data_IF_658434573300
#
_entry.id   IF_658434573300
#
_cell.length_a   1.000
_cell.length_b   1.000
_cell.length_c   1.000
_cell.angle_alpha   90.00
_cell.angle_beta   90.00
_cell.angle_gamma   90.00
#
_symmetry.space_group_name_H-M   'P 1'
#
loop_
_entity.id
_entity.type
_entity.pdbx_description
1 polymer ?
#
# COMPACT_ATOMS: atom_id res chain seq x y z
N UNK A 1 -14.53 5.06 -28.94
CA UNK A 1 -13.87 5.75 -28.11
C UNK A 1 -13.09 5.84 -27.24
N UNK A 2 -12.18 4.81 -26.91
CA UNK A 2 -12.14 3.76 -25.41
C UNK A 2 -11.05 4.64 -24.70
N UNK A 3 -11.57 5.60 -23.22
CA UNK A 3 -10.59 6.33 -22.40
C UNK A 3 -9.72 5.21 -21.70
N UNK A 4 -8.57 5.23 -22.15
CA UNK A 4 -7.38 4.38 -21.35
C UNK A 4 -7.32 5.66 -19.89
N UNK A 5 -8.07 5.80 -19.03
CA UNK A 5 -7.85 6.67 -17.73
C UNK A 5 -7.28 6.04 -16.70
N UNK A 6 -5.68 6.71 -16.70
CA UNK A 6 -4.63 6.27 -16.25
C UNK A 6 -4.70 7.51 -14.82
N UNK A 7 -5.25 6.71 -13.94
CA UNK A 7 -5.30 8.16 -12.64
C UNK A 7 -3.68 8.14 -11.81
N UNK A 8 -3.19 9.21 -11.35
CA UNK A 8 -2.27 9.26 -10.81
C UNK A 8 -3.14 9.28 -9.12
N UNK A 9 -2.37 8.07 -8.40
CA UNK A 9 -2.27 8.25 -6.81
C UNK A 9 -1.54 8.21 -6.43
N UNK A 10 -1.66 8.80 -4.52
CA UNK A 10 -0.62 8.84 -3.41
C UNK A 10 -0.65 7.92 -2.82
N UNK A 11 0.70 7.05 -2.51
CA UNK A 11 0.79 6.25 -1.23
C UNK A 11 1.33 6.95 -0.12
N UNK A 12 0.77 7.02 1.20
CA UNK A 12 1.16 7.70 2.40
C UNK A 12 1.41 6.62 2.85
N UNK A 13 1.39 5.19 2.71
CA UNK A 13 1.44 4.44 4.03
C UNK A 13 2.57 3.84 4.34
N UNK A 14 3.32 3.61 5.63
CA UNK A 14 4.23 3.65 6.22
C UNK A 14 5.15 4.86 6.10
N UNK A 15 4.67 5.90 5.52
CA UNK A 15 5.30 7.06 5.66
C UNK A 15 4.84 8.44 6.17
N UNK A 16 3.38 8.47 6.20
CA UNK A 16 2.71 9.50 6.45
C UNK A 16 3.12 10.17 8.02
N UNK A 17 4.03 9.53 8.69
CA UNK A 17 4.40 10.53 10.34
C UNK A 17 5.97 10.59 10.02
N UNK A 18 6.55 10.36 8.82
CA UNK A 18 7.44 10.79 8.50
C UNK A 18 7.98 12.37 8.72
N UNK A 19 9.36 12.50 9.45
CA UNK A 19 9.22 14.26 9.64
C UNK A 19 9.02 14.71 8.02
N UNK A 20 9.02 16.50 8.07
CA UNK A 20 8.38 17.24 6.65
C UNK A 20 7.35 16.09 5.67
N UNK A 21 6.91 15.34 6.15
CA UNK A 21 5.69 14.98 5.19
C UNK A 21 4.88 15.90 4.41
N UNK A 22 4.17 17.20 5.11
CA UNK A 22 4.05 17.96 5.28
C UNK A 22 4.30 18.75 3.95
N UNK A 23 5.58 18.80 3.22
CA UNK A 23 6.56 19.55 2.63
C UNK A 23 6.95 18.40 1.27
N UNK A 24 6.83 17.68 1.53
CA UNK A 24 6.82 16.11 0.75
C UNK A 24 5.43 16.38 -0.57
N UNK A 25 4.08 16.48 0.47
CA UNK A 25 2.69 16.28 -0.09
C UNK A 25 2.60 17.24 -1.13
N UNK A 26 2.95 18.76 -0.21
CA UNK A 26 3.34 20.03 -0.86
C UNK A 26 3.75 20.05 -2.53
N UNK A 27 5.36 19.46 -2.55
CA UNK A 27 6.02 19.36 -3.61
C UNK A 27 5.39 18.32 -5.10
N UNK A 28 4.69 17.02 -4.48
CA UNK A 28 3.60 15.97 -5.46
C UNK A 28 2.64 16.94 -5.34
N UNK A 29 1.79 17.42 -5.05
CA UNK A 29 0.36 18.13 -4.87
C UNK A 29 0.91 19.45 -6.35
N UNK A 30 1.93 19.69 -6.44
CA UNK A 30 2.25 21.26 -7.17
C UNK A 30 3.12 20.28 -8.49
N UNK A 31 3.67 19.06 -8.66
CA UNK A 31 3.86 18.06 -9.52
C UNK A 31 3.15 17.05 -10.36
N UNK A 32 1.97 16.85 -9.91
CA UNK A 32 1.32 16.13 -10.40
C UNK A 32 -0.25 16.10 -9.54
N UNK A 33 -0.91 16.05 -10.82
CA UNK A 33 -2.67 15.78 -10.56
C UNK A 33 -3.00 14.18 -9.97
N UNK A 34 -3.55 14.51 -8.52
CA UNK A 34 -3.47 13.41 -7.71
C UNK A 34 -5.37 13.03 -7.71
N UNK A 35 -5.25 12.09 -7.75
CA UNK A 35 -7.16 11.63 -7.93
C UNK A 35 -7.15 10.65 -6.32
N UNK A 36 -6.39 10.22 -5.67
CA UNK A 36 -7.09 9.35 -4.68
C UNK A 36 -5.51 9.24 -3.44
N UNK A 37 -5.48 9.01 -2.11
CA UNK A 37 -4.59 9.19 -1.29
C UNK A 37 -4.83 7.56 -0.70
N UNK A 38 -3.69 7.18 -0.39
CA UNK A 38 -3.63 5.76 0.72
C UNK A 38 -3.07 5.75 1.52
N UNK A 39 -3.89 5.61 2.66
CA UNK A 39 -3.19 6.22 4.13
C UNK A 39 -3.79 4.66 5.00
N UNK A 40 -2.73 4.76 5.74
CA UNK A 40 -2.85 3.25 6.91
C UNK A 40 -1.88 2.36 6.82
N UNK A 41 -1.69 1.24 6.32
CA UNK A 41 -0.67 0.76 6.61
C UNK A 41 -0.79 -0.76 5.83
N UNK A 42 0.21 -1.19 5.05
CA UNK A 42 -0.03 -2.16 4.22
C UNK A 42 0.72 -3.68 5.15
N UNK A 43 1.56 -3.29 5.67
CA UNK A 43 2.49 -4.10 6.26
C UNK A 43 2.42 -4.66 7.79
N UNK A 44 1.79 -3.47 8.51
CA UNK A 44 2.60 -3.07 10.27
C UNK A 44 1.05 -2.84 10.78
N UNK A 45 0.36 -3.63 11.72
CA UNK A 45 -0.66 -3.18 12.62
C UNK A 45 -0.13 -2.72 13.45
N UNK A 46 0.75 -2.19 14.23
CA UNK A 46 1.48 -1.42 15.39
C UNK A 46 1.60 -0.10 14.85
N UNK A 47 1.89 0.35 13.09
CA UNK A 47 2.12 1.42 12.62
C UNK A 47 0.73 1.72 12.54
N UNK A 48 -0.33 0.79 11.91
CA UNK A 48 -1.99 1.63 11.55
C UNK A 48 -2.48 1.99 12.78
N UNK A 49 -2.43 1.24 13.72
CA UNK A 49 -3.00 2.09 14.94
C UNK A 49 -2.41 2.85 15.64
N UNK A 50 -1.20 3.35 15.47
CA UNK A 50 -0.52 4.48 16.39
C UNK A 50 -0.38 5.45 15.46
N UNK A 51 -0.91 5.49 13.88
CA UNK A 51 -1.18 6.38 12.82
C UNK A 51 -2.19 7.57 13.58
N UNK A 52 -1.96 9.13 13.77
CA UNK A 52 -2.71 9.98 14.16
C UNK A 52 -3.64 10.75 12.73
N UNK A 53 -4.98 9.79 12.12
CA UNK A 53 -5.85 9.52 11.37
C UNK A 53 -6.26 11.33 11.65
N UNK A 54 -6.97 11.79 12.44
CA UNK A 54 -7.35 13.04 12.86
C UNK A 54 -6.33 14.16 12.12
N UNK A 55 -5.11 14.15 12.43
CA UNK A 55 -4.42 15.16 11.55
C UNK A 55 -3.71 14.86 10.43
N UNK A 56 -3.71 13.49 10.14
CA UNK A 56 -3.43 13.12 8.96
C UNK A 56 -4.51 13.41 7.34
N UNK A 57 -6.51 13.26 7.98
CA UNK A 57 -7.06 13.71 7.28
C UNK A 57 -7.10 15.26 6.82
N UNK A 58 -7.16 15.85 8.22
CA UNK A 58 -7.23 17.58 8.02
C UNK A 58 -5.68 17.91 7.37
N UNK A 59 -4.74 17.58 7.29
CA UNK A 59 -3.62 17.99 6.43
C UNK A 59 -4.40 17.82 4.77
N UNK A 60 -4.57 16.22 4.54
CA UNK A 60 -4.93 16.07 3.49
C UNK A 60 -6.14 16.79 2.98
N UNK A 61 -7.09 17.15 3.43
CA UNK A 61 -8.54 17.78 2.62
C UNK A 61 -8.19 19.33 2.55
N UNK A 62 -7.02 19.85 3.03
CA UNK A 62 -6.75 21.12 3.31
C UNK A 62 -5.60 21.25 2.06
N UNK A 63 -4.50 20.55 1.80
CA UNK A 63 -3.99 20.36 0.84
C UNK A 63 -4.63 20.28 -0.18
N UNK A 64 -5.37 19.36 -0.23
CA UNK A 64 -6.37 18.88 -1.77
C UNK A 64 -8.24 19.09 -1.85
N UNK A 65 -8.13 20.67 -2.22
CA UNK A 65 -9.34 21.42 -2.62
C UNK A 65 -9.33 21.33 -3.80
N UNK A 66 -11.04 21.35 -3.99
CA UNK A 66 -12.16 20.69 -3.60
C UNK A 66 -11.94 18.95 -3.24
N UNK A 67 -11.63 18.47 -2.69
CA UNK A 67 -12.01 17.37 -2.09
C UNK A 67 -11.26 15.76 -2.98
N UNK A 68 -10.41 15.06 -2.11
CA UNK A 68 -9.60 14.46 -2.44
C UNK A 68 -10.27 12.79 -2.25
N UNK A 69 -10.32 12.04 -3.06
CA UNK A 69 -10.65 10.50 -2.90
C UNK A 69 -9.76 9.98 -1.45
N UNK A 70 -10.06 8.98 -1.04
CA UNK A 70 -9.01 8.78 0.19
C UNK A 70 -9.27 6.74 0.62
N UNK A 71 -8.02 6.12 0.11
CA UNK A 71 -8.19 4.30 0.41
C UNK A 71 -7.99 4.41 1.98
N UNK A 72 -8.10 3.84 2.63
CA UNK A 72 -8.02 3.08 4.12
C UNK A 72 -7.35 1.88 3.78
N UNK A 73 -5.91 1.77 3.83
CA UNK A 73 -5.60 0.30 3.28
C UNK A 73 -5.05 -0.08 5.14
N UNK A 74 -5.85 -1.27 5.10
CA UNK A 74 -5.55 -2.22 6.55
C UNK A 74 -4.88 -3.42 6.27
N UNK A 75 -3.81 -3.42 7.05
CA UNK A 75 -2.35 -4.32 6.88
C UNK A 75 -3.21 -5.84 8.10
N UNK A 76 -2.68 -6.89 7.63
CA UNK A 76 -2.78 -7.92 7.79
C UNK A 76 -2.79 -8.23 9.55
N UNK A 77 -3.80 -8.68 10.05
CA UNK A 77 -3.98 -8.61 11.26
C UNK A 77 -3.00 -10.07 12.04
N UNK A 78 -2.48 -10.14 13.09
CA UNK A 78 -2.21 -11.08 13.52
C UNK A 78 -2.72 -11.51 14.71
N UNK A 79 -3.38 -12.45 15.03
CA UNK A 79 -4.31 -12.77 16.44
C UNK A 79 -4.04 -12.29 17.42
N UNK A 80 -3.20 -11.55 17.82
CA UNK A 80 -2.77 -10.86 18.84
C UNK A 80 -3.61 -9.59 19.09
N UNK A 81 -3.21 -8.97 18.04
CA UNK A 81 -3.56 -7.46 17.34
C UNK A 81 -5.15 -7.26 16.46
N UNK A 82 -5.95 -8.72 15.93
CA UNK A 82 -7.06 -8.77 15.34
C UNK A 82 -8.47 -8.07 16.18
N UNK A 83 -8.64 -7.99 17.22
CA UNK A 83 -9.60 -7.64 18.03
C UNK A 83 -9.26 -6.27 17.50
N UNK A 84 -8.23 -5.13 18.22
CA UNK A 84 -8.24 -4.24 18.06
C UNK A 84 -7.67 -3.61 17.14
N UNK A 85 -7.45 -4.22 15.83
CA UNK A 85 -7.14 -3.29 14.44
C UNK A 85 -8.41 -3.78 13.60
N UNK A 86 -9.42 -4.39 14.16
CA UNK A 86 -10.44 -4.47 13.57
C UNK A 86 -11.80 -3.45 14.53
N UNK A 87 -11.77 -3.28 15.76
CA UNK A 87 -11.91 -2.07 16.58
C UNK A 87 -11.46 -0.39 15.96
N UNK A 88 -10.35 -0.37 15.42
CA UNK A 88 -9.64 0.77 14.92
C UNK A 88 -9.96 1.40 13.68
N UNK A 89 -10.29 0.17 12.66
CA UNK A 89 -10.68 0.32 11.32
C UNK A 89 -12.27 0.47 11.64
N UNK A 90 -13.10 0.43 12.25
CA UNK A 90 -14.21 0.70 12.37
C UNK A 90 -14.32 2.32 13.07
N UNK A 91 -13.59 2.54 13.99
CA UNK A 91 -13.80 3.29 14.32
C UNK A 91 -13.08 4.83 13.64
N UNK A 92 -12.17 4.77 12.59
CA UNK A 92 -12.34 5.47 11.61
C UNK A 92 -12.93 5.62 10.46
N UNK A 93 -13.37 4.59 10.08
CA UNK A 93 -14.88 4.31 8.89
C UNK A 93 -15.75 5.09 9.50
N UNK A 94 -16.33 5.04 10.92
CA UNK A 94 -17.48 5.53 11.16
C UNK A 94 -16.78 7.22 11.77
N UNK A 95 -15.96 7.63 11.79
CA UNK A 95 -15.45 9.19 11.93
C UNK A 95 -15.38 9.67 10.84
N UNK A 96 -14.43 9.12 9.98
CA UNK A 96 -14.27 9.46 8.28
C UNK A 96 -15.38 9.32 7.34
N UNK A 97 -16.17 8.54 7.55
CA UNK A 97 -16.95 8.23 6.45
C UNK A 97 -17.21 9.11 4.95
N UNK A 98 -17.21 10.18 5.27
CA UNK A 98 -17.19 11.24 4.36
C UNK A 98 -15.98 12.06 3.52
N UNK A 99 -14.68 11.33 4.16
CA UNK A 99 -13.84 11.65 3.59
C UNK A 99 -12.94 10.37 2.82
N UNK A 100 -13.55 9.07 3.54
CA UNK A 100 -12.77 7.42 3.04
C UNK A 100 -14.09 7.24 2.31
N UNK A 101 -13.78 6.79 0.88
CA UNK A 101 -14.67 6.09 -0.36
C UNK A 101 -14.31 4.65 -0.42
N UNK A 102 -13.36 4.35 0.24
CA UNK A 102 -12.97 2.91 -0.64
C UNK A 102 -11.93 2.19 0.87
N UNK A 103 -11.83 0.93 1.00
CA UNK A 103 -10.79 0.17 1.61
C UNK A 103 -9.91 -1.11 0.38
N UNK A 104 -9.03 -1.15 1.28
CA UNK A 104 -7.66 -1.79 0.42
C UNK A 104 -7.51 -3.46 1.99
N UNK A 105 -7.95 -4.26 1.45
CA UNK A 105 -7.56 -5.59 2.60
C UNK A 105 -6.08 -6.40 1.96
N UNK A 106 -5.36 -7.19 2.45
CA UNK A 106 -4.64 -7.80 2.18
C UNK A 106 -4.67 -9.18 2.52
N UNK A 107 -5.65 -9.40 3.25
CA UNK A 107 -6.10 -10.95 3.33
C UNK A 107 -7.31 -11.80 3.24
N UNK A 108 -7.73 -12.92 3.15
CA UNK A 108 -9.11 -13.16 2.81
C UNK A 108 -9.86 -12.87 4.54
N UNK A 109 -9.31 -13.16 5.75
CA UNK A 109 -10.22 -13.18 6.63
C UNK A 109 -10.95 -11.50 7.28
N UNK A 110 -9.78 -10.52 6.94
CA UNK A 110 -10.49 -9.08 6.46
C UNK A 110 -10.78 -9.02 5.61
N UNK A 111 -11.14 -9.57 4.05
CA UNK A 111 -11.75 -9.59 3.32
C UNK A 111 -13.61 -9.86 3.65
N UNK A 112 -13.82 -11.13 4.03
CA UNK A 112 -14.94 -11.55 4.56
C UNK A 112 -15.49 -10.85 5.94
N UNK A 113 -14.49 -10.27 6.74
CA UNK A 113 -14.76 -9.48 7.96
C UNK A 113 -15.50 -8.25 7.70
N UNK A 114 -14.74 -7.05 6.53
CA UNK A 114 -15.28 -6.33 5.72
C UNK A 114 -16.43 -5.74 4.96
N UNK A 115 -16.64 -7.65 4.30
CA UNK A 115 -17.71 -7.23 3.64
C UNK A 115 -18.91 -7.62 4.09
N UNK A 116 -18.46 -8.66 5.71
CA UNK A 116 -19.94 -8.43 6.37
C UNK A 116 -20.45 -7.35 7.37
N UNK A 117 -19.63 -6.26 7.26
CA UNK A 117 -19.28 -5.18 7.96
C UNK A 117 -20.16 -4.16 7.38
N UNK A 118 -19.95 -4.37 5.96
CA UNK A 118 -20.68 -3.30 5.14
C UNK A 118 -22.47 -3.48 4.43
N UNK A 119 -22.50 -5.19 4.47
CA UNK A 119 -23.93 -5.39 4.46
C UNK A 119 -24.74 -5.14 5.61
N UNK A 120 -23.71 -4.98 6.94
CA UNK A 120 -24.52 -4.50 7.90
C UNK A 120 -24.91 -3.43 8.11
N UNK A 121 -23.85 -2.28 7.48
CA UNK A 121 -23.92 -1.11 7.24
C UNK A 121 -24.01 -0.53 6.35
N UNK A 122 -25.16 -0.58 5.31
CA UNK A 122 -25.37 0.14 4.05
C UNK A 122 -24.98 1.76 3.83
N UNK A 123 -25.31 2.08 5.06
CA UNK A 123 -24.85 3.59 5.12
C UNK A 123 -23.66 4.11 4.46
N UNK A 124 -22.54 3.25 4.71
CA UNK A 124 -20.95 3.28 4.37
C UNK A 124 -20.77 3.23 2.88
N UNK A 125 -20.82 4.18 1.70
CA UNK A 125 -20.74 3.76 0.26
C UNK A 125 -19.08 3.75 0.11
N UNK A 126 -18.86 2.87 0.83
CA UNK A 126 -17.24 1.86 1.00
C UNK A 126 -16.99 1.06 -0.45
N UNK A 127 -16.35 1.04 -1.29
CA UNK A 127 -15.54 0.24 -1.99
C UNK A 127 -14.43 -0.61 -1.55
N UNK A 128 -14.50 -1.60 -1.92
CA UNK A 128 -13.44 -3.22 -1.41
C UNK A 128 -12.59 -2.72 -2.59
N UNK A 129 -11.55 -3.17 -2.21
CA UNK A 129 -9.83 -3.27 -3.02
C UNK A 129 -9.23 -4.33 -2.44
N UNK A 130 -8.57 -5.25 -3.24
CA UNK A 130 -7.67 -6.15 -3.07
C UNK A 130 -6.12 -5.79 -2.87
N UNK A 131 -5.46 -5.39 -1.96
CA UNK A 131 -4.26 -4.86 -1.75
C UNK A 131 -3.21 -5.48 -1.89
N UNK A 132 -2.03 -5.22 -2.51
CA UNK A 132 -0.47 -5.71 -3.17
C UNK A 132 0.05 -7.02 -2.27
N UNK A 133 -0.50 -6.85 -1.05
CA UNK A 133 0.00 -7.96 -0.70
C UNK A 133 -0.77 -9.52 -0.69
N UNK A 134 -2.13 -8.79 -1.19
CA UNK A 134 -3.04 -10.30 -1.52
C UNK A 134 -2.63 -11.45 -2.42
N UNK A 135 -1.77 -11.13 -2.98
CA UNK A 135 -1.21 -12.14 -3.99
C UNK A 135 -0.06 -12.03 -4.22
N UNK A 136 0.82 -13.35 -4.48
CA UNK A 136 2.33 -13.80 -3.88
C UNK A 136 2.88 -14.07 -5.78
N UNK A 137 3.53 -12.88 -5.81
CA UNK A 137 4.37 -12.91 -7.35
C UNK A 137 5.66 -13.12 -6.59
N UNK A 138 6.21 -13.87 -7.54
CA UNK A 138 8.10 -13.84 -7.45
C UNK A 138 8.27 -12.17 -7.90
N UNK A 139 9.56 -11.94 -6.63
CA UNK A 139 9.91 -10.29 -6.25
C UNK A 139 11.16 -9.82 -5.73
N UNK A 140 11.80 -10.92 -5.99
CA UNK A 140 13.67 -10.98 -5.74
C UNK A 140 14.35 -10.23 -7.06
N UNK A 141 14.35 -8.85 -7.19
CA UNK A 141 15.35 -8.85 -8.64
C UNK A 141 16.31 -8.82 -8.41
N UNK A 142 17.12 -9.84 -7.49
CA UNK A 142 18.92 -10.12 -7.68
C UNK A 142 18.65 -11.68 -8.97
N UNK A 143 18.23 -12.45 -8.74
CA UNK A 143 17.44 -13.44 -9.46
C UNK A 143 17.61 -13.09 -11.50
N UNK A 144 18.53 -12.71 -12.70
CA UNK A 144 18.04 -11.70 -13.44
C UNK A 144 17.59 -12.51 -14.40
N UNK A 145 16.95 -14.31 -14.02
CA UNK A 145 16.38 -15.19 -15.34
C UNK A 145 14.92 -14.95 -15.14
N UNK A 146 14.34 -13.84 -13.54
CA UNK A 146 12.94 -13.77 -13.33
C UNK A 146 12.92 -12.71 -13.34
N UNK A 147 13.53 -12.00 -12.98
CA UNK A 147 13.48 -10.34 -13.20
C UNK A 147 13.05 -9.92 -14.37
N UNK A 148 14.16 -10.35 -15.10
CA UNK A 148 13.80 -9.94 -16.38
C UNK A 148 13.11 -10.47 -17.84
N UNK A 149 12.29 -11.78 -17.45
CA UNK A 149 11.66 -12.67 -18.12
C UNK A 149 10.00 -11.63 -17.90
N UNK A 150 9.11 -12.07 -18.87
CA UNK A 150 7.69 -11.40 -19.17
C UNK A 150 7.11 -12.22 -18.06
N UNK A 151 6.58 -10.94 -16.85
CA UNK A 151 5.62 -11.81 -15.98
C UNK A 151 4.16 -11.61 -16.27
N UNK A 152 3.18 -12.69 -16.21
CA UNK A 152 1.77 -12.76 -16.30
C UNK A 152 0.96 -13.25 -14.94
N UNK A 153 0.89 -12.02 -13.82
CA UNK A 153 0.28 -12.21 -12.69
C UNK A 153 -0.97 -13.10 -12.58
N UNK A 154 -1.32 -13.98 -11.73
CA UNK A 154 -2.07 -15.26 -11.36
C UNK A 154 -3.58 -14.42 -11.10
N UNK A 155 -4.24 -13.24 -11.65
CA UNK A 155 -4.85 -12.56 -11.32
C UNK A 155 -6.69 -12.89 -12.25
N UNK A 156 -6.51 -13.83 -12.98
CA UNK A 156 -7.52 -13.85 -14.21
C UNK A 156 -7.77 -15.76 -14.19
N UNK A 157 -8.05 -15.92 -12.39
CA UNK A 157 -8.19 -17.69 -12.54
C UNK A 157 -10.15 -17.33 -12.13
N UNK A 158 -11.10 -18.64 -12.75
CA UNK A 158 -11.43 -18.85 -12.24
C UNK A 158 -12.10 -18.58 -11.09
N UNK A 159 -11.02 -18.76 -9.87
CA UNK A 159 -11.74 -19.09 -8.68
C UNK A 159 -11.75 -17.49 -8.28
N UNK A 160 -10.58 -16.90 -8.67
CA UNK A 160 -11.01 -15.14 -8.45
C UNK A 160 -11.91 -14.14 -8.89
N UNK A 161 -12.05 -14.63 -10.21
CA UNK A 161 -13.73 -14.00 -10.68
C UNK A 161 -14.72 -14.63 -9.98
N UNK A 162 -15.22 -15.39 -9.53
CA UNK A 162 -16.05 -15.74 -8.19
C UNK A 162 -15.61 -14.83 -7.13
N UNK A 163 -14.33 -14.81 -6.70
CA UNK A 163 -13.86 -14.22 -4.97
C UNK A 163 -14.54 -12.89 -5.63
N UNK A 164 -14.54 -11.98 -6.58
CA UNK A 164 -14.68 -10.54 -6.87
C UNK A 164 -15.88 -10.59 -7.03
N UNK A 165 -16.43 -11.32 -7.60
CA UNK A 165 -18.21 -11.42 -7.70
C UNK A 165 -19.01 -11.47 -6.46
N UNK A 166 -18.59 -12.13 -5.74
CA UNK A 166 -19.03 -12.69 -4.26
C UNK A 166 -18.79 -11.25 -3.34
N UNK A 167 -17.90 -10.75 -3.47
CA UNK A 167 -17.13 -9.57 -2.45
C UNK A 167 -17.49 -8.07 -3.03
N UNK A 168 -18.01 -7.95 -4.18
CA UNK A 168 -18.25 -6.93 -5.30
C UNK A 168 -17.17 -6.12 -5.15
N UNK A 169 -16.09 -6.51 -5.66
CA UNK A 169 -14.61 -6.12 -5.46
C UNK A 169 -14.21 -5.17 -6.71
N UNK A 170 -14.22 -3.74 -6.80
CA UNK A 170 -13.88 -2.46 -7.31
C UNK A 170 -12.25 -2.97 -8.54
N UNK A 171 -11.36 -2.98 -7.66
CA UNK A 171 -9.80 -3.15 -7.38
C UNK A 171 -8.75 -3.92 -7.02
N UNK A 172 -7.95 -4.20 -7.78
CA UNK A 172 -6.76 -5.00 -7.36
C UNK A 172 -5.53 -4.35 -7.56
N UNK A 173 -4.67 -4.22 -6.51
CA UNK A 173 -3.60 -3.71 -6.55
C UNK A 173 -2.15 -4.87 -6.75
N UNK A 174 -1.18 -4.67 -7.92
CA UNK A 174 -0.42 -5.34 -8.52
C UNK A 174 1.20 -4.17 -7.77
N UNK A 175 1.66 -5.41 -7.68
CA UNK A 175 3.41 -4.90 -7.31
C UNK A 175 4.05 -4.92 -9.26
N UNK A 176 5.03 -4.22 -9.32
CA UNK A 176 5.69 -4.98 -10.88
C UNK A 176 7.28 -5.18 -10.57
N UNK A 177 6.91 -6.83 -10.24
CA UNK A 177 7.84 -7.31 -9.90
C UNK A 177 9.12 -7.86 -10.62
N UNK A 178 8.48 -7.33 -11.83
CA UNK A 178 9.51 -7.91 -13.63
C UNK A 178 9.62 -6.75 -13.96
N UNK A 179 10.55 -6.35 -15.21
CA UNK A 179 10.86 -5.63 -16.27
C UNK A 179 9.56 -5.64 -17.02
N UNK A 180 9.46 -6.95 -16.97
CA UNK A 180 8.26 -6.74 -18.28
C UNK A 180 6.74 -7.30 -17.34
N UNK A 181 5.92 -6.62 -17.34
CA UNK A 181 4.36 -7.29 -16.58
C UNK A 181 3.11 -7.05 -17.49
N UNK A 182 2.79 -8.57 -17.58
CA UNK A 182 1.68 -8.35 -18.84
C UNK A 182 0.46 -8.62 -17.52
N UNK A 183 -0.62 -7.24 -18.02
CA UNK A 183 -1.55 -6.91 -17.01
C UNK A 183 -2.73 -7.70 -17.47
N UNK A 184 -3.06 -8.83 -16.20
CA UNK A 184 -3.96 -9.67 -16.61
C UNK A 184 -5.27 -8.72 -16.93
N UNK A 185 -5.93 -9.58 -18.08
CA UNK A 185 -7.41 -9.00 -18.46
C UNK A 185 -8.59 -9.32 -17.60
N UNK A 186 -9.27 -8.17 -16.16
CA UNK A 186 -10.31 -8.83 -15.89
C UNK A 186 -11.19 -7.33 -16.07
N UNK A 187 -12.24 -7.96 -16.75
CA UNK A 187 -14.13 -6.72 -16.99
C UNK A 187 -14.42 -6.38 -15.58
N UNK A 188 -14.14 -5.18 -15.44
CA UNK A 188 -14.72 -4.17 -15.02
C UNK A 188 -13.85 -3.79 -13.96
N UNK A 189 -12.95 -4.04 -13.95
CA UNK A 189 -11.90 -4.18 -12.26
C UNK A 189 -11.22 -3.11 -12.51
N UNK A 190 -10.82 -2.22 -11.78
CA UNK A 190 -9.92 -1.40 -12.03
C UNK A 190 -8.18 -2.03 -11.17
N UNK A 191 -6.90 -1.51 -12.12
CA UNK A 191 -5.50 -2.09 -11.57
C UNK A 191 -4.98 -0.85 -11.13
N UNK A 192 -4.69 -1.11 -9.92
CA UNK A 192 -3.48 -0.46 -9.33
C UNK A 192 -2.18 -0.98 -9.22
N UNK A 193 -1.25 -0.22 -9.43
CA UNK A 193 0.20 -0.49 -10.01
C UNK A 193 1.00 0.37 -8.85
N UNK A 194 1.69 -0.27 -8.43
CA UNK A 194 2.57 0.16 -7.10
C UNK A 194 3.90 0.69 -8.02
N UNK A 195 3.97 1.95 -7.41
CA UNK A 195 5.23 2.58 -8.30
C UNK A 195 5.92 3.40 -7.61
N UNK A 196 7.36 3.85 -7.70
CA UNK A 196 8.60 3.61 -8.67
C UNK A 196 9.45 2.11 -7.52
N UNK A 197 8.39 1.69 -6.35
CA UNK A 197 9.36 0.77 -5.40
C UNK A 197 7.98 -0.04 -4.96
N UNK A 198 8.86 -1.48 -5.64
CA UNK A 198 8.35 -2.94 -5.27
C UNK A 198 8.50 -3.55 -3.89
N UNK A 199 7.93 -3.80 -3.03
CA UNK A 199 8.25 -4.59 -1.72
C UNK A 199 9.07 -6.10 -1.81
N UNK A 200 9.85 -6.23 -1.69
CA UNK A 200 10.58 -7.48 -1.70
C UNK A 200 9.93 -7.99 -0.70
N UNK A 201 10.64 -8.17 0.78
CA UNK A 201 10.01 -8.81 1.48
C UNK A 201 9.35 -8.13 2.93
N UNK A 202 9.12 -8.92 3.70
CA UNK A 202 8.49 -7.81 5.44
C UNK A 202 8.56 -8.95 6.37
N UNK A 203 9.73 -8.53 6.96
CA UNK A 203 9.33 -9.65 7.98
C UNK A 203 8.62 -10.10 9.45
N UNK A 204 8.42 -10.78 10.27
CA UNK A 204 7.77 -11.19 11.25
C UNK A 204 8.28 -10.11 12.33
N UNK A 205 9.64 -10.27 12.34
CA UNK A 205 10.03 -9.46 13.96
C UNK A 205 10.55 -7.72 13.36
N UNK A 206 10.41 -7.16 13.98
CA UNK A 206 10.48 -5.74 13.70
C UNK A 206 12.49 -5.35 14.11
N UNK A 207 13.04 -5.14 13.34
CA UNK A 207 13.94 -4.64 13.54
C UNK A 207 13.92 -3.43 14.16
N UNK A 208 13.48 -2.45 13.83
CA UNK A 208 13.11 -0.82 15.06
C UNK A 208 13.11 -1.37 15.58
N UNK A 209 11.71 -1.75 16.65
CA UNK A 209 11.50 -2.25 17.26
C UNK A 209 12.63 -2.93 18.36
N UNK A 210 13.98 -3.41 17.79
CA UNK A 210 14.71 -4.56 18.72
C UNK A 210 15.60 -3.29 18.78
N UNK A 211 16.04 -2.12 18.04
CA UNK A 211 17.30 -1.71 18.30
C UNK A 211 17.93 -1.22 19.55
N UNK A 212 17.01 -0.98 20.22
CA UNK A 212 17.48 -0.02 21.26
C UNK A 212 17.33 -1.16 22.39
N UNK A 213 17.10 -2.27 22.33
CA UNK A 213 17.08 -3.44 23.31
C UNK A 213 18.96 -4.25 23.77
N UNK A 214 18.80 -4.61 24.90
CA UNK A 214 19.47 -5.63 25.33
C UNK A 214 20.08 -6.55 24.30
N UNK A 215 21.36 -7.29 24.26
CA UNK A 215 21.05 -7.92 23.15
C UNK A 215 20.71 -8.93 23.07
N UNK A 216 20.55 -9.88 24.70
CA UNK A 216 19.55 -11.12 25.10
C UNK A 216 18.23 -11.18 24.73
N UNK A 217 17.45 -9.76 24.55
CA UNK A 217 15.98 -9.11 24.33
C UNK A 217 15.55 -8.90 22.76
N UNK A 218 16.92 -8.98 22.30
CA UNK A 218 16.82 -8.34 20.48
C UNK A 218 15.94 -9.26 19.64
N UNK A 219 15.29 -8.99 18.77
CA UNK A 219 14.47 -9.73 17.60
C UNK A 219 13.52 -10.90 18.46
N UNK A 220 13.26 -10.29 19.39
CA UNK A 220 11.70 -11.04 19.85
C UNK A 220 10.59 -11.16 19.24
N UNK A 221 9.45 -11.66 19.61
CA UNK A 221 8.44 -11.49 19.12
C UNK A 221 7.83 -10.44 19.94
N UNK A 222 6.53 -9.71 19.96
CA UNK A 222 5.62 -9.66 20.68
C UNK A 222 6.27 -8.64 21.66
N UNK A 223 7.17 -7.44 21.45
CA UNK A 223 7.89 -5.99 21.87
C UNK A 223 6.79 -5.44 21.69
N UNK A 224 6.54 -4.25 23.05
CA UNK A 224 6.01 -3.08 22.62
C UNK A 224 7.10 -2.52 21.37
N UNK A 225 6.11 -1.79 20.69
CA UNK A 225 6.66 -1.19 19.60
C UNK A 225 7.10 0.60 19.86
N UNK A 226 7.85 1.32 19.56
CA UNK A 226 7.73 2.99 19.62
C UNK A 226 7.69 3.30 18.59
N UNK A 227 7.59 2.88 17.32
CA UNK A 227 7.05 3.54 16.48
C UNK A 227 8.65 4.41 15.97
N UNK A 228 10.02 4.08 16.15
CA UNK A 228 11.13 4.21 15.91
C UNK A 228 10.92 4.58 14.10
N UNK A 229 10.66 3.65 13.54
CA UNK A 229 10.52 3.47 12.42
C UNK A 229 9.94 4.62 11.50
N UNK A 230 9.24 5.42 12.38
CA UNK A 230 8.97 6.56 11.51
C UNK A 230 9.92 7.88 11.25
N UNK A 231 11.18 7.81 12.18
CA UNK A 231 11.94 8.83 11.72
C UNK A 231 13.64 8.52 10.99
N UNK A 232 13.10 6.63 10.93
CA UNK A 232 14.35 6.53 10.16
C UNK A 232 14.27 4.94 9.59
N UNK A 233 14.81 5.07 8.27
CA UNK A 233 15.30 4.10 7.19
C UNK A 233 16.60 3.83 6.87
N UNK A 234 16.53 2.37 6.49
CA UNK A 234 17.62 2.07 5.79
C UNK A 234 18.46 1.40 4.63
N UNK A 235 19.19 2.18 4.13
CA UNK A 235 19.86 2.16 2.98
C UNK A 235 20.35 1.12 2.66
N UNK A 236 20.46 -0.20 1.87
CA UNK A 236 21.05 -1.02 1.57
C UNK A 236 21.96 -0.40 0.53
N UNK A 237 23.70 -0.98 0.43
CA UNK A 237 24.60 -0.65 -0.88
C UNK A 237 24.05 -2.37 -1.53
N UNK A 238 23.98 -2.76 -2.47
CA UNK A 238 23.83 -3.60 -3.20
C UNK A 238 24.52 -4.10 -4.58
N UNK A 239 25.18 -4.81 -4.82
CA UNK A 239 26.30 -5.20 -6.04
C UNK A 239 24.99 -5.14 -7.29
N UNK A 240 23.72 -4.05 -7.82
CA UNK A 240 22.83 -4.46 -8.75
C UNK A 240 22.37 -2.97 -9.25
N UNK A 241 22.81 -1.99 -8.86
CA UNK A 241 22.64 -0.11 -9.29
C UNK A 241 21.00 0.05 -8.84
N UNK A 242 20.12 -1.02 -7.77
CA UNK A 242 18.82 -0.54 -7.59
C UNK A 242 19.15 0.10 -6.17
N UNK A 243 18.26 0.69 -6.14
CA UNK A 243 18.20 1.31 -4.58
C UNK A 243 16.95 0.25 -3.91
N UNK A 244 17.69 0.20 -2.58
CA UNK A 244 17.24 -0.94 -1.56
C UNK A 244 16.90 -0.28 -0.31
N UNK A 245 15.72 0.41 -0.11
CA UNK A 245 15.24 0.82 1.48
C UNK A 245 14.77 -0.24 2.38
N UNK A 246 14.86 -0.21 3.43
CA UNK A 246 14.04 -1.03 4.58
C UNK A 246 13.37 0.58 5.36
N UNK A 247 11.73 0.45 5.07
CA UNK A 247 11.16 1.28 6.20
C UNK A 247 9.76 0.18 6.98
N UNK A 248 10.33 0.35 8.27
CA UNK A 248 9.73 -0.71 9.37
C UNK A 248 10.31 -1.92 9.00
N UNK A 249 9.33 -2.93 8.96
CA UNK A 249 9.59 -4.33 9.01
C UNK A 249 9.92 -4.65 7.05
N UNK A 250 9.49 -3.71 6.19
CA UNK A 250 9.55 -4.08 4.90
C UNK A 250 10.82 -3.61 4.08
N UNK A 251 11.08 -4.36 3.39
CA UNK A 251 12.30 -3.77 2.17
C UNK A 251 11.70 -3.58 0.92
N UNK A 252 12.15 -2.56 0.36
CA UNK A 252 11.65 -2.51 -1.09
C UNK A 252 12.86 -1.99 -2.01
N UNK A 253 12.67 -2.55 -2.79
CA UNK A 253 13.43 -1.75 -4.18
C UNK A 253 12.67 -0.86 -5.00
N UNK A 254 13.64 -0.13 -6.06
CA UNK A 254 13.70 0.88 -6.83
C UNK A 254 13.37 0.07 -8.29
N UNK A 255 11.90 -0.11 -9.13
CA UNK A 255 11.85 -0.65 -10.18
C UNK A 255 11.01 0.10 -11.16
N UNK A 256 11.65 1.49 -11.77
CA UNK A 256 11.16 2.36 -12.26
C UNK A 256 11.21 1.93 -13.61
N UNK A 257 11.90 1.43 -14.42
CA UNK A 257 12.38 0.46 -15.65
C UNK A 257 11.20 -0.71 -15.93
N UNK A 258 9.77 -0.33 -16.10
CA UNK A 258 9.66 -1.43 -16.60
C UNK A 258 8.35 -1.28 -17.53
N UNK A 259 7.79 -2.17 -18.08
CA UNK A 259 6.95 -1.92 -19.51
C UNK A 259 5.88 -2.43 -19.00
N UNK A 260 5.13 -2.27 -19.20
CA UNK A 260 3.37 -2.84 -19.43
C UNK A 260 2.75 -2.52 -20.17
N UNK A 261 2.11 -4.59 -20.57
CA UNK A 261 1.71 -4.80 -21.74
C UNK A 261 -0.10 -5.10 -21.36
N UNK A 262 -0.75 -5.61 -22.51
CA UNK A 262 -2.08 -5.98 -22.09
C UNK A 262 -2.70 -5.00 -21.16
N UNK A 263 -2.37 -3.81 -22.14
CA UNK A 263 -3.04 -2.70 -21.64
C UNK A 263 -4.93 -2.83 -22.30
N UNK A 264 -5.46 -3.66 -21.67
CA UNK A 264 -7.13 -3.69 -22.69
C UNK A 264 -7.64 -2.42 -22.31
N UNK A 265 -8.34 -2.02 -23.07
CA UNK A 265 -8.76 -0.74 -23.35
C UNK A 265 -9.53 -0.08 -22.34
N UNK A 266 -10.48 -1.15 -21.82
CA UNK A 266 -11.50 -0.72 -21.16
C UNK A 266 -11.25 -0.57 -19.53
N UNK A 267 -9.80 -1.22 -18.71
CA UNK A 267 -9.85 -1.35 -17.71
C UNK A 267 -8.94 0.06 -17.35
N UNK A 268 -9.83 0.68 -16.34
CA UNK A 268 -9.01 2.15 -15.90
C UNK A 268 -7.72 1.73 -14.91
N UNK A 269 -6.99 2.20 -14.82
CA UNK A 269 -5.73 2.34 -14.00
C UNK A 269 -5.45 3.36 -12.99
N UNK A 270 -5.11 2.90 -12.05
CA UNK A 270 -4.01 3.42 -11.21
C UNK A 270 -2.83 3.42 -10.93
N UNK A 271 -2.19 4.85 -11.43
CA UNK A 271 -0.28 4.06 -10.98
C UNK A 271 -0.94 5.16 -9.16
N UNK A 272 -0.41 4.26 -8.45
CA UNK A 272 -0.18 4.23 -7.11
C UNK A 272 1.30 4.89 -6.97
N UNK A 273 1.72 5.84 -6.86
CA UNK A 273 3.25 6.55 -6.50
C UNK A 273 3.06 6.68 -4.84
N UNK A 274 4.47 5.75 -4.62
CA UNK A 274 5.20 6.19 -3.11
C UNK A 274 6.44 7.17 -3.39
N UNK A 275 6.36 8.19 -2.81
CA UNK A 275 6.82 9.06 -2.82
C UNK A 275 8.45 9.18 -1.47
N UNK A 276 9.10 7.51 -2.04
CA UNK A 276 10.18 7.84 -1.14
C UNK A 276 11.45 8.58 -1.89
N UNK A 277 11.37 9.04 -3.07
CA UNK A 277 12.54 9.61 -3.24
C UNK A 277 12.43 11.19 -2.79
N UNK A 278 11.22 11.32 -3.17
CA UNK A 278 11.23 12.93 -1.90
C UNK A 278 11.55 13.30 -0.42
N UNK A 279 10.98 12.05 0.14
CA UNK A 279 11.44 11.55 1.42
C UNK A 279 13.14 11.54 1.56
N UNK A 280 13.65 10.68 0.95
CA UNK A 280 15.20 10.21 1.08
C UNK A 280 16.02 11.29 0.41
N UNK A 281 15.27 12.24 -0.78
CA UNK A 281 16.59 13.04 -0.37
C UNK A 281 16.55 14.44 -0.25
N UNK A 282 15.66 14.72 1.03
CA UNK A 282 15.67 15.45 1.87
C UNK A 282 16.09 15.42 2.67
N UNK A 283 16.71 13.97 3.64
CA UNK A 283 17.39 13.40 5.25
C UNK A 283 18.97 13.79 4.40
N UNK A 284 19.07 14.19 3.19
CA UNK A 284 20.81 13.76 2.98
C UNK A 284 20.95 15.66 2.50
N UNK A 285 20.33 16.90 3.16
CA UNK A 285 20.52 18.13 3.42
C UNK A 285 20.76 18.41 4.71
#
# INVERSE_FOLDING_TARGET
MIITETTTCLNLCEICRFPDIETVIGKIKDNYSISRIYIGSYFCGNYFQKCNYDELINMLTEAFTPNINITLVIPVPTERNLKDIKTSVINILNKYSNNIDEITVNDYGMLEYMYEFLNTNPQLELNINMGRIFFKDYRDPRYDEYFNSDHTPKYNTHYLRKTIKKYNIKSIEADVTHKSFILPDIEGIIVGIHTPYTYMTTGKICEYASQFKEITKKFRPSVPCNTECNNVYIKYNMNDNRKWIRIGKTIFFENNCFKLSNINIDSKKRLIYFPLNEIIGKVCN
#
